data_IF_314142275778
#
_entry.id   IF_314142275778
#
_cell.length_a   1.000
_cell.length_b   1.000
_cell.length_c   1.000
_cell.angle_alpha   90.00
_cell.angle_beta   90.00
_cell.angle_gamma   90.00
#
_symmetry.space_group_name_H-M   'P 1'
#
loop_
_entity.id
_entity.type
_entity.pdbx_description
1 polymer ?
#
# COMPACT_ATOMS: atom_id res chain seq x y z
N UNK A 1 30.91 2.14 -37.32
CA UNK A 1 31.65 1.66 -35.58
C UNK A 1 30.03 0.85 -35.53
N UNK A 2 29.77 -0.45 -35.60
CA UNK A 2 28.47 -0.93 -34.35
C UNK A 2 28.59 -1.28 -33.48
N UNK A 3 27.58 -0.35 -32.65
CA UNK A 3 27.39 -0.47 -31.30
C UNK A 3 26.42 -1.88 -31.02
N UNK A 4 27.01 -2.92 -30.23
CA UNK A 4 26.72 -3.96 -29.75
C UNK A 4 26.12 -3.63 -27.92
N UNK A 5 24.84 -3.88 -28.09
CA UNK A 5 23.56 -3.07 -27.20
C UNK A 5 24.02 -5.02 -26.36
N UNK A 6 24.61 -5.75 -25.27
CA UNK A 6 24.67 -6.35 -23.96
C UNK A 6 23.29 -6.42 -23.44
N UNK A 7 22.16 -6.51 -23.55
CA UNK A 7 20.80 -6.88 -22.29
C UNK A 7 21.25 -8.01 -21.97
N UNK A 8 21.41 -7.84 -20.13
CA UNK A 8 21.31 -8.99 -19.39
C UNK A 8 20.54 -8.84 -18.53
N UNK A 9 19.55 -9.78 -18.16
CA UNK A 9 18.14 -9.91 -17.46
C UNK A 9 19.43 -10.48 -15.68
N UNK A 10 19.31 -9.29 -15.29
CA UNK A 10 19.59 -9.50 -13.94
C UNK A 10 18.46 -10.34 -12.83
N UNK A 11 18.47 -11.77 -13.16
CA UNK A 11 17.54 -12.05 -12.22
C UNK A 11 17.94 -12.10 -10.25
N UNK A 12 17.49 -11.35 -9.72
CA UNK A 12 17.70 -12.13 -7.69
C UNK A 12 18.28 -12.87 -7.90
N UNK A 13 19.53 -13.33 -7.10
CA UNK A 13 19.75 -14.40 -6.20
C UNK A 13 18.76 -15.42 -5.63
N UNK A 14 18.41 -16.33 -5.98
CA UNK A 14 17.32 -17.61 -5.14
C UNK A 14 17.38 -17.42 -4.32
N UNK A 15 18.16 -17.44 -3.36
CA UNK A 15 18.33 -17.29 -2.16
C UNK A 15 17.43 -15.84 -1.07
N UNK A 16 17.29 -15.07 -2.13
CA UNK A 16 16.84 -13.83 -1.48
C UNK A 16 15.27 -13.90 -1.33
N UNK A 17 14.74 -14.44 -2.72
CA UNK A 17 13.43 -14.87 -2.72
C UNK A 17 12.38 -15.55 -1.38
N UNK A 18 12.60 -16.30 -1.11
CA UNK A 18 12.35 -16.73 0.53
C UNK A 18 12.21 -15.49 1.84
N UNK A 19 12.65 -14.71 1.60
CA UNK A 19 13.08 -13.49 2.76
C UNK A 19 12.34 -12.40 2.07
N UNK A 20 12.28 -12.13 0.22
CA UNK A 20 11.33 -10.94 0.05
C UNK A 20 10.02 -11.54 -0.14
N UNK A 21 9.31 -12.71 -0.40
CA UNK A 21 8.30 -13.42 0.29
C UNK A 21 7.47 -13.10 1.33
N UNK A 22 8.38 -13.38 2.55
CA UNK A 22 8.13 -13.19 3.94
C UNK A 22 8.03 -11.50 4.11
N UNK A 23 8.44 -10.79 3.72
CA UNK A 23 8.29 -9.22 3.69
C UNK A 23 6.95 -8.91 2.61
N UNK A 24 6.83 -9.46 1.78
CA UNK A 24 5.71 -9.44 0.90
C UNK A 24 4.17 -9.64 1.58
N UNK A 25 4.52 -10.88 2.29
CA UNK A 25 3.44 -11.36 3.37
C UNK A 25 3.21 -10.58 4.56
N UNK A 26 4.32 -9.98 5.21
CA UNK A 26 4.08 -9.17 6.57
C UNK A 26 3.16 -8.25 5.97
N UNK A 27 3.40 -7.57 4.71
CA UNK A 27 3.01 -6.28 4.01
C UNK A 27 1.52 -6.46 4.08
N UNK A 28 0.86 -7.66 3.58
CA UNK A 28 -0.46 -8.33 3.20
C UNK A 28 -0.97 -8.22 4.47
N UNK A 29 -0.67 -8.89 5.41
CA UNK A 29 -1.05 -9.44 6.96
C UNK A 29 -1.30 -7.60 7.19
N UNK A 30 -0.42 -6.56 7.31
CA UNK A 30 -0.55 -5.63 8.23
C UNK A 30 -2.08 -4.68 7.17
N UNK A 31 -1.84 -4.53 6.00
CA UNK A 31 -2.93 -3.72 5.11
C UNK A 31 -4.13 -4.70 5.38
N UNK A 32 -4.47 -6.14 5.40
CA UNK A 32 -5.48 -6.77 5.73
C UNK A 32 -5.94 -6.07 7.41
N UNK A 33 -5.22 -6.39 8.40
CA UNK A 33 -5.66 -5.93 9.68
C UNK A 33 -5.86 -4.10 9.64
N UNK A 34 -4.94 -3.22 8.98
CA UNK A 34 -5.38 -1.98 8.82
C UNK A 34 -6.78 -1.59 8.06
N UNK A 35 -7.32 -2.09 7.07
CA UNK A 35 -8.88 -1.86 6.42
C UNK A 35 -9.74 -1.67 7.27
N UNK A 36 -10.16 -2.67 7.98
CA UNK A 36 -11.37 -2.51 8.41
C UNK A 36 -11.32 -1.67 9.66
N UNK A 37 -10.50 -1.28 10.62
CA UNK A 37 -10.14 -0.19 11.56
C UNK A 37 -10.04 1.44 10.52
N UNK A 38 -9.67 1.26 9.45
CA UNK A 38 -9.45 2.59 9.24
C UNK A 38 -10.64 3.04 8.18
N UNK A 39 -12.04 1.96 7.78
CA UNK A 39 -12.96 2.11 7.69
C UNK A 39 -14.32 3.24 8.26
N UNK A 40 -13.52 3.87 8.67
CA UNK A 40 -15.05 5.25 9.27
C UNK A 40 -14.64 6.76 8.33
N UNK A 41 -15.89 6.83 8.29
CA UNK A 41 -16.12 8.60 7.67
C UNK A 41 -15.33 9.37 8.24
N UNK A 42 -14.91 9.85 9.13
CA UNK A 42 -13.55 10.30 9.69
C UNK A 42 -12.33 10.22 8.97
N UNK A 43 -11.80 9.43 8.65
CA UNK A 43 -10.39 8.83 8.03
C UNK A 43 -10.75 9.01 6.68
N UNK A 44 -12.05 8.69 6.09
CA UNK A 44 -11.87 8.32 4.73
C UNK A 44 -12.14 9.74 4.36
N UNK A 45 -12.78 10.75 4.61
CA UNK A 45 -12.89 12.00 4.72
C UNK A 45 -11.66 13.09 4.49
N UNK A 46 -10.61 12.63 5.41
CA UNK A 46 -9.21 12.99 5.35
C UNK A 46 -8.43 12.33 3.82
N UNK A 47 -8.79 10.91 3.68
CA UNK A 47 -7.91 9.83 2.62
C UNK A 47 -8.54 11.10 1.32
N UNK A 48 -9.59 11.27 1.27
CA UNK A 48 -10.04 11.90 0.01
C UNK A 48 -9.07 12.79 -0.01
N UNK A 49 -8.77 13.89 0.13
CA UNK A 49 -7.83 14.69 0.42
C UNK A 49 -6.34 14.62 -0.63
N UNK A 50 -6.06 15.97 -1.29
CA UNK A 50 -4.92 15.64 -2.02
C UNK A 50 -3.75 15.52 -0.83
N UNK A 51 -2.94 14.23 -1.19
CA UNK A 51 -1.76 14.50 -0.50
C UNK A 51 -1.37 12.77 -0.08
N UNK A 52 -0.71 12.29 0.13
CA UNK A 52 0.26 10.97 0.16
C UNK A 52 -0.23 10.73 1.43
N UNK A 53 -0.46 9.09 1.41
CA UNK A 53 -1.42 8.34 2.26
C UNK A 53 -0.86 7.78 3.48
N UNK A 54 0.66 8.00 3.32
CA UNK A 54 1.83 7.98 4.25
C UNK A 54 1.48 9.03 5.25
N UNK A 55 1.12 10.24 4.81
CA UNK A 55 1.35 11.62 5.86
C UNK A 55 0.03 11.53 6.87
N UNK A 56 -0.82 11.14 6.59
CA UNK A 56 -2.32 10.80 7.00
C UNK A 56 -2.51 9.77 7.98
N UNK A 57 -1.89 8.89 7.51
CA UNK A 57 -2.11 7.26 8.12
C UNK A 57 -0.96 7.33 9.24
N UNK A 58 -0.08 7.40 9.45
CA UNK A 58 1.62 8.22 10.29
C UNK A 58 1.02 8.19 11.30
N UNK A 59 0.10 9.40 11.65
CA UNK A 59 -0.24 9.98 12.83
C UNK A 59 -0.96 8.90 14.06
N UNK A 60 -1.63 8.32 12.72
CA UNK A 60 -2.95 7.21 13.39
C UNK A 60 -2.61 5.82 13.68
N UNK A 61 -1.76 5.28 12.68
CA UNK A 61 -1.18 3.86 13.02
C UNK A 61 0.12 4.34 13.61
N UNK A 62 -0.23 3.82 14.80
CA UNK A 62 1.43 3.48 15.40
C UNK A 62 2.13 2.59 15.05
N UNK A 63 3.48 2.70 14.27
CA UNK A 63 3.99 1.48 14.64
C UNK A 63 4.59 0.81 15.53
N UNK A 64 3.87 -0.35 15.87
CA UNK A 64 3.88 -1.48 17.12
C UNK A 64 5.28 -2.49 17.08
N UNK A 65 5.33 -3.09 15.44
CA UNK A 65 6.22 -4.07 15.31
C UNK A 65 7.76 -3.37 15.24
N UNK A 66 8.63 -3.51 16.02
CA UNK A 66 9.69 -3.23 15.86
C UNK A 66 10.64 -3.78 14.80
N UNK A 67 10.41 -5.16 14.85
CA UNK A 67 10.98 -6.40 13.71
C UNK A 67 11.17 -6.03 12.33
N UNK A 68 9.88 -5.43 11.93
CA UNK A 68 9.42 -4.69 10.49
C UNK A 68 10.12 -3.90 10.10
N UNK A 69 10.92 -4.10 8.93
CA UNK A 69 11.53 -2.74 8.32
C UNK A 69 10.70 -1.76 8.32
N UNK A 70 11.35 -0.45 8.31
CA UNK A 70 10.66 0.96 8.30
C UNK A 70 10.65 1.07 6.95
N UNK A 71 10.93 0.50 5.61
CA UNK A 71 10.39 1.14 4.52
C UNK A 71 9.01 0.03 4.19
N UNK A 72 9.26 -1.57 4.90
CA UNK A 72 7.84 -1.96 4.74
C UNK A 72 6.84 -1.49 5.38
N UNK A 73 6.73 -0.96 6.87
CA UNK A 73 5.49 -0.02 7.26
C UNK A 73 5.25 1.09 6.51
N UNK A 74 6.35 1.66 5.88
CA UNK A 74 5.85 2.90 5.25
C UNK A 74 5.12 2.68 3.73
N UNK A 75 5.88 1.68 3.23
CA UNK A 75 4.90 1.43 1.88
C UNK A 75 3.54 0.36 2.23
N UNK A 76 3.32 -0.20 3.29
CA UNK A 76 2.11 -0.63 3.88
C UNK A 76 1.06 0.70 3.97
N UNK A 77 1.28 1.39 4.86
CA UNK A 77 0.55 2.65 5.17
C UNK A 77 0.40 3.45 3.34
N UNK A 78 0.95 3.59 2.29
CA UNK A 78 0.60 4.56 1.26
C UNK A 78 0.19 3.40 0.39
N UNK A 79 0.57 1.85 0.59
CA UNK A 79 -0.53 1.07 -0.14
C UNK A 79 -2.00 0.84 0.57
N UNK A 80 -1.97 0.89 2.11
CA UNK A 80 -3.74 1.10 2.50
C UNK A 80 -4.34 2.54 2.35
N UNK A 81 -3.87 3.59 2.24
CA UNK A 81 -4.27 4.83 1.70
C UNK A 81 -5.03 4.32 -0.11
N UNK A 82 -3.68 4.06 -0.93
CA UNK A 82 -4.34 4.10 -2.16
C UNK A 82 -5.47 3.08 -2.17
N UNK A 83 -5.51 1.83 -1.57
CA UNK A 83 -7.02 0.88 -1.63
C UNK A 83 -7.96 1.44 -1.22
N UNK A 84 -8.01 2.09 0.18
CA UNK A 84 -9.27 3.02 0.59
C UNK A 84 -9.26 3.78 -0.33
N UNK A 85 -8.76 4.81 -1.12
CA UNK A 85 -9.14 5.77 -1.87
C UNK A 85 -10.06 5.01 -3.05
N UNK A 86 -9.15 3.92 -3.80
CA UNK A 86 -10.06 3.52 -4.59
C UNK A 86 -11.42 2.35 -4.42
N UNK A 87 -11.60 2.40 -3.06
CA UNK A 87 -12.57 1.74 -2.69
C UNK A 87 -13.99 3.25 -2.44
N UNK A 88 -13.06 3.62 -2.15
CA UNK A 88 -14.39 5.23 -1.88
C UNK A 88 -14.69 5.91 -3.29
N UNK A 89 -13.96 6.65 -4.08
CA UNK A 89 -14.05 5.94 -5.53
C UNK A 89 -14.98 5.00 -6.00
N UNK A 90 -15.15 3.82 -6.01
CA UNK A 90 -15.94 2.80 -6.30
C UNK A 90 -17.42 2.90 -5.93
N UNK A 91 -17.35 3.23 -4.56
CA UNK A 91 -18.48 3.69 -4.05
C UNK A 91 -19.19 5.03 -4.27
N UNK A 92 -18.77 5.91 -4.84
CA UNK A 92 -19.23 6.73 -5.68
C UNK A 92 -19.40 6.92 -6.66
N UNK A 93 -19.14 5.98 -7.39
CA UNK A 93 -19.60 5.39 -8.66
C UNK A 93 -21.04 5.02 -8.55
N UNK A 94 -21.00 4.19 -7.87
CA UNK A 94 -21.74 3.06 -7.49
C UNK A 94 -22.99 3.49 -6.76
N UNK A 95 -22.91 4.61 -5.98
CA UNK A 95 -23.66 5.85 -5.42
C UNK A 95 -24.52 6.47 -7.20
N UNK A 96 -23.49 6.83 -7.81
CA UNK A 96 -24.04 7.11 -8.76
C UNK A 96 -24.72 6.68 -9.63
N UNK A 97 -24.79 5.67 -9.99
CA UNK A 97 -25.30 4.71 -11.13
C UNK A 97 -26.40 4.46 -10.57
N UNK A 98 -26.41 4.04 -9.07
CA UNK A 98 -27.79 3.30 -8.52
C UNK A 98 -29.15 4.57 -8.35
N UNK A 99 -28.27 5.96 -7.90
CA UNK A 99 -29.38 7.03 -8.02
C UNK A 99 -29.68 7.62 -9.59
N UNK A 100 -29.47 7.08 -10.30
CA UNK A 100 -29.78 7.52 -11.89
C UNK A 100 -30.44 6.69 -12.75
#
# INVERSE_FOLDING_TARGET
MSSLTLSYTLTLPQSIYPHLNYLISVNKRLIKSWIPTLWNNQILNKLKQTGKALTILKPIIKRTEKWIPSRIYRNSLELTGQILRSQIERKEIYEFIVNH
#
